data_IF_528385610804
#
_entry.id   IF_528385610804
#
_cell.length_a   1.000
_cell.length_b   1.000
_cell.length_c   1.000
_cell.angle_alpha   90.00
_cell.angle_beta   90.00
_cell.angle_gamma   90.00
#
_symmetry.space_group_name_H-M   'P 1'
#
loop_
_entity.id
_entity.type
_entity.pdbx_description
1 polymer ?
#
# COMPACT_ATOMS: atom_id res chain seq x y z
N UNK A 1 22.42 -49.68 -48.94
CA UNK A 1 23.27 -49.19 -48.63
C UNK A 1 23.59 -47.39 -48.85
N UNK A 2 23.25 -47.51 -50.53
CA UNK A 2 22.99 -45.63 -50.87
C UNK A 2 21.81 -44.95 -49.97
N UNK A 3 20.58 -45.51 -49.63
CA UNK A 3 19.94 -44.55 -48.82
C UNK A 3 20.19 -44.49 -47.22
N UNK A 4 20.94 -45.46 -46.88
CA UNK A 4 20.66 -45.41 -45.18
C UNK A 4 22.57 -44.02 -45.60
N UNK A 5 23.32 -43.99 -46.24
CA UNK A 5 24.42 -43.09 -46.43
C UNK A 5 23.30 -41.54 -46.47
N UNK A 6 22.64 -41.32 -46.92
CA UNK A 6 21.94 -40.10 -47.80
C UNK A 6 20.97 -40.25 -46.30
N UNK A 7 20.25 -41.23 -45.61
CA UNK A 7 19.36 -41.03 -44.39
C UNK A 7 20.53 -40.59 -43.79
N UNK A 8 22.15 -40.61 -43.04
CA UNK A 8 22.99 -40.17 -42.31
C UNK A 8 23.83 -38.64 -42.47
N UNK A 9 23.60 -38.76 -43.75
CA UNK A 9 23.85 -37.11 -44.08
C UNK A 9 22.82 -36.57 -43.69
N UNK A 10 22.01 -36.63 -43.96
CA UNK A 10 20.12 -35.47 -43.54
C UNK A 10 20.54 -35.43 -42.19
N UNK A 11 20.62 -36.79 -41.49
CA UNK A 11 20.75 -36.72 -39.84
C UNK A 11 21.94 -35.83 -39.54
N UNK A 12 22.90 -35.88 -39.43
CA UNK A 12 24.24 -34.72 -39.57
C UNK A 12 23.83 -34.05 -40.17
N UNK A 13 23.38 -33.11 -41.06
CA UNK A 13 22.93 -31.86 -41.81
C UNK A 13 21.80 -31.01 -40.51
N UNK A 14 20.92 -32.04 -40.33
CA UNK A 14 20.03 -31.41 -39.09
C UNK A 14 20.65 -31.26 -37.61
N UNK A 15 21.65 -32.32 -37.30
CA UNK A 15 22.21 -31.70 -36.18
C UNK A 15 23.02 -30.76 -36.02
N UNK A 16 24.18 -30.79 -37.41
CA UNK A 16 24.93 -29.24 -37.79
C UNK A 16 23.94 -27.92 -37.59
N UNK A 17 22.94 -28.15 -37.92
CA UNK A 17 21.90 -27.05 -38.13
C UNK A 17 21.34 -26.63 -36.48
N UNK A 18 20.90 -27.52 -35.84
CA UNK A 18 20.82 -27.50 -34.23
C UNK A 18 21.26 -26.98 -33.28
N UNK A 19 22.79 -27.39 -33.50
CA UNK A 19 23.68 -26.84 -33.13
C UNK A 19 24.22 -25.60 -33.04
N UNK A 20 23.78 -25.03 -34.69
CA UNK A 20 24.12 -23.91 -34.49
C UNK A 20 23.20 -22.59 -34.60
N UNK A 21 21.62 -23.09 -34.51
CA UNK A 21 21.00 -22.22 -33.94
C UNK A 21 21.02 -22.15 -32.58
N UNK A 22 20.97 -23.47 -31.85
CA UNK A 22 21.20 -23.27 -30.52
C UNK A 22 22.34 -22.26 -30.35
N UNK A 23 23.37 -22.02 -30.67
CA UNK A 23 24.83 -21.21 -30.26
C UNK A 23 24.27 -19.59 -30.69
N UNK A 24 23.42 -19.50 -31.65
CA UNK A 24 22.91 -18.35 -32.44
C UNK A 24 22.15 -17.46 -31.74
N UNK A 25 21.16 -18.75 -30.86
CA UNK A 25 20.06 -18.06 -30.17
C UNK A 25 20.17 -17.67 -28.82
N UNK A 26 19.01 -16.32 -28.65
CA UNK A 26 18.87 -15.48 -27.51
C UNK A 26 18.98 -16.06 -26.02
N UNK A 27 20.27 -15.73 -25.20
CA UNK A 27 20.60 -16.33 -24.11
C UNK A 27 19.37 -16.14 -22.99
N UNK A 28 19.37 -14.77 -23.48
CA UNK A 28 17.98 -14.51 -22.33
C UNK A 28 16.89 -13.28 -22.99
N UNK A 29 15.83 -13.57 -22.13
CA UNK A 29 14.71 -12.24 -22.60
C UNK A 29 14.02 -11.52 -21.36
N UNK A 30 13.90 -10.37 -21.81
CA UNK A 30 12.86 -9.74 -20.68
C UNK A 30 12.02 -9.20 -21.49
N UNK A 31 10.53 -9.46 -20.96
CA UNK A 31 9.04 -8.90 -21.26
C UNK A 31 8.84 -8.15 -19.91
N UNK A 32 8.42 -6.76 -20.84
CA UNK A 32 8.00 -6.06 -19.30
C UNK A 32 6.78 -4.94 -20.07
N UNK A 33 6.06 -4.36 -19.18
CA UNK A 33 4.74 -3.61 -19.44
C UNK A 33 4.50 -2.37 -18.43
N UNK A 34 4.15 -1.34 -18.60
CA UNK A 34 4.28 -0.27 -17.64
C UNK A 34 2.56 0.20 -17.62
N UNK A 35 2.23 0.58 -16.66
CA UNK A 35 0.56 1.74 -16.93
C UNK A 35 0.77 2.57 -15.68
N UNK A 36 0.61 3.68 -15.80
CA UNK A 36 -0.31 4.80 -14.92
C UNK A 36 -1.17 4.47 -14.14
N UNK A 37 -1.05 4.31 -12.98
CA UNK A 37 -2.60 4.00 -12.07
C UNK A 37 -2.78 5.65 -11.29
N UNK A 38 -3.79 5.54 -11.22
CA UNK A 38 -4.36 7.22 -10.61
C UNK A 38 -4.82 6.82 -9.22
N UNK A 39 -3.62 6.46 -8.24
CA UNK A 39 -3.47 5.95 -7.26
C UNK A 39 -2.30 6.63 -6.43
N UNK A 40 -2.26 6.70 -4.93
CA UNK A 40 -0.98 7.02 -4.19
C UNK A 40 -0.21 5.40 -4.25
N UNK A 41 1.15 5.84 -4.28
CA UNK A 41 2.45 4.96 -4.54
C UNK A 41 2.30 4.03 -3.16
N UNK A 42 1.75 4.36 -1.84
CA UNK A 42 1.59 3.18 -0.86
C UNK A 42 0.22 2.59 -1.35
N UNK A 43 -0.73 2.74 -1.73
CA UNK A 43 -1.76 2.04 -2.05
C UNK A 43 -1.58 0.89 -3.21
N UNK A 44 -0.65 1.45 -4.14
CA UNK A 44 -0.35 0.87 -5.42
C UNK A 44 0.06 -0.59 -4.72
N UNK A 45 1.21 -0.14 -4.20
CA UNK A 45 1.84 -0.72 -3.42
C UNK A 45 1.29 -2.12 -2.28
N UNK A 46 0.46 -1.89 -2.03
CA UNK A 46 -0.03 -2.44 -0.91
C UNK A 46 -0.79 -3.09 -2.09
N UNK A 47 -0.97 -3.70 -3.55
CA UNK A 47 -1.49 -4.49 -4.40
C UNK A 47 -0.59 -5.32 -5.02
N UNK A 48 0.64 -5.40 -4.60
CA UNK A 48 2.03 -6.08 -5.42
C UNK A 48 3.04 -6.43 -4.07
N UNK A 49 2.43 -6.31 -2.89
CA UNK A 49 3.53 -7.02 -1.78
C UNK A 49 3.28 -8.71 -1.57
N UNK A 50 1.79 -8.77 -1.79
CA UNK A 50 1.87 -10.06 -1.12
C UNK A 50 0.63 -11.10 -2.32
N UNK A 51 0.88 -12.31 -2.37
CA UNK A 51 0.35 -13.34 -3.01
C UNK A 51 -0.80 -13.19 -3.16
N UNK A 52 -1.53 -12.79 -1.91
CA UNK A 52 -2.92 -13.23 -2.39
C UNK A 52 -3.94 -11.49 -3.07
N UNK A 53 -3.18 -10.83 -2.95
CA UNK A 53 -3.27 -9.37 -3.90
C UNK A 53 -2.48 -9.61 -5.33
N UNK A 54 -1.55 -10.31 -5.31
CA UNK A 54 -1.02 -10.43 -6.61
C UNK A 54 -2.04 -11.32 -7.39
N UNK A 55 -2.18 -12.56 -7.08
CA UNK A 55 -3.63 -13.25 -7.61
C UNK A 55 -4.81 -13.05 -7.88
N UNK A 56 -5.28 -11.83 -7.53
CA UNK A 56 -6.38 -11.19 -7.93
C UNK A 56 -6.07 -10.58 -9.44
N UNK A 57 -5.44 -9.83 -9.67
CA UNK A 57 -4.93 -9.39 -11.14
C UNK A 57 -3.54 -9.99 -11.75
N UNK A 58 -3.37 -11.17 -11.25
CA UNK A 58 -2.74 -12.01 -12.00
C UNK A 58 -3.38 -13.20 -13.08
N UNK A 59 -3.29 -12.62 -14.60
CA UNK A 59 -4.43 -13.39 -15.88
C UNK A 59 -4.11 -14.69 -16.01
N UNK A 60 -2.76 -15.42 -15.25
CA UNK A 60 -2.81 -16.86 -15.63
C UNK A 60 -3.90 -17.64 -14.11
N UNK A 61 -4.01 -16.86 -13.26
CA UNK A 61 -5.12 -17.64 -12.50
C UNK A 61 -6.58 -17.84 -13.02
N UNK A 62 -6.78 -16.75 -13.85
CA UNK A 62 -8.09 -16.50 -14.82
C UNK A 62 -8.01 -17.44 -15.80
N UNK A 63 -6.95 -18.69 -15.80
CA UNK A 63 -7.10 -19.48 -16.91
C UNK A 63 -7.57 -20.90 -16.51
N UNK A 64 -7.83 -21.15 -14.94
CA UNK A 64 -7.84 -22.55 -14.37
C UNK A 64 -8.78 -21.70 -13.13
N UNK A 65 -10.01 -22.33 -12.87
CA UNK A 65 -10.75 -22.00 -12.11
C UNK A 65 -10.75 -22.67 -10.36
N UNK A 66 -10.35 -24.45 -10.90
CA UNK A 66 -10.02 -25.14 -10.62
C UNK A 66 -8.59 -25.49 -9.84
N UNK A 67 -7.41 -24.94 -10.15
CA UNK A 67 -6.43 -24.54 -10.08
C UNK A 67 -6.06 -24.88 -7.95
N UNK A 68 -5.25 -25.64 -7.53
CA UNK A 68 -4.91 -25.90 -6.42
C UNK A 68 -3.86 -24.94 -5.81
N UNK A 69 -3.85 -24.52 -4.86
CA UNK A 69 -2.82 -23.34 -4.32
C UNK A 69 -2.28 -23.80 -3.11
N UNK A 70 -1.36 -23.34 -2.51
CA UNK A 70 -0.63 -23.62 -1.13
C UNK A 70 0.01 -22.38 -1.27
N UNK A 71 0.91 -21.91 0.09
CA UNK A 71 1.36 -20.91 0.53
C UNK A 71 2.51 -21.76 1.63
N UNK A 72 3.75 -21.37 1.62
CA UNK A 72 4.33 -21.59 2.67
C UNK A 72 5.22 -20.77 3.32
N UNK A 73 4.63 -19.90 4.84
CA UNK A 73 5.79 -19.24 5.12
C UNK A 73 4.31 -17.79 5.32
N UNK A 74 4.85 -16.88 5.78
CA UNK A 74 3.90 -16.08 5.95
C UNK A 74 3.73 -15.01 4.54
N UNK A 75 2.78 -14.45 4.22
CA UNK A 75 2.67 -14.05 3.18
C UNK A 75 3.07 -12.25 3.38
N UNK A 76 3.09 -11.64 2.36
CA UNK A 76 3.75 -10.88 1.98
C UNK A 76 5.22 -10.45 2.89
N UNK A 77 5.98 -11.48 3.10
CA UNK A 77 7.49 -11.65 3.82
C UNK A 77 8.34 -12.35 3.24
N UNK A 78 9.91 -11.71 2.60
CA UNK A 78 10.59 -12.26 2.03
C UNK A 78 10.82 -13.78 2.43
N UNK A 79 10.76 -14.22 1.27
CA UNK A 79 10.91 -16.36 1.95
C UNK A 79 9.52 -17.20 1.63
N UNK A 80 8.58 -16.45 1.40
CA UNK A 80 6.96 -16.71 1.35
C UNK A 80 7.19 -17.40 -0.10
N UNK A 81 6.53 -18.49 -0.28
CA UNK A 81 6.43 -19.32 -1.69
C UNK A 81 4.77 -19.82 -1.77
N UNK A 82 4.42 -18.93 -2.85
CA UNK A 82 3.15 -19.80 -3.48
C UNK A 82 3.01 -21.01 -4.24
N UNK A 83 2.92 -21.95 -4.59
CA UNK A 83 2.43 -22.85 -5.05
C UNK A 83 1.38 -23.02 -5.94
N UNK A 84 1.61 -23.55 -7.19
CA UNK A 84 0.06 -24.44 -7.79
C UNK A 84 0.59 -24.96 -8.77
N UNK A 85 -0.77 -25.74 -8.96
CA UNK A 85 -1.04 -26.82 -9.60
C UNK A 85 -2.48 -26.75 -10.75
N UNK A 86 -2.49 -26.61 -12.00
CA UNK A 86 -3.30 -26.10 -12.63
C UNK A 86 -3.25 -26.88 -14.04
N UNK A 87 -4.63 -26.58 -14.87
CA UNK A 87 -4.81 -27.61 -15.82
C UNK A 87 -3.46 -27.14 -17.04
N UNK A 88 -3.33 -27.72 -18.10
CA UNK A 88 -2.49 -27.66 -19.37
C UNK A 88 -2.48 -26.08 -19.70
N UNK A 89 -2.54 -25.16 -19.50
CA UNK A 89 -2.48 -23.30 -20.12
C UNK A 89 -1.84 -22.97 -19.04
N UNK A 90 -1.67 -23.17 -17.66
CA UNK A 90 -1.33 -22.79 -16.56
C UNK A 90 0.10 -23.63 -15.85
N UNK A 91 -0.21 -25.02 -15.86
CA UNK A 91 1.24 -25.93 -15.65
C UNK A 91 1.06 -25.84 -14.15
N UNK A 92 1.97 -26.00 -13.74
CA UNK A 92 2.84 -26.21 -12.06
C UNK A 92 4.00 -25.81 -12.18
N UNK A 93 4.15 -24.87 -10.90
CA UNK A 93 4.76 -24.06 -10.38
C UNK A 93 4.71 -23.26 -9.08
N UNK A 94 5.93 -22.66 -8.70
CA UNK A 94 6.19 -21.76 -7.60
C UNK A 94 6.38 -20.42 -7.92
N UNK A 95 6.22 -19.71 -7.03
CA UNK A 95 6.83 -17.94 -7.02
C UNK A 95 6.96 -17.98 -5.20
N UNK A 96 8.41 -17.56 -5.48
CA UNK A 96 9.09 -17.47 -3.81
C UNK A 96 9.27 -15.68 -4.07
N UNK A 97 9.10 -14.55 -2.77
CA UNK A 97 9.42 -13.43 -2.82
C UNK A 97 10.89 -13.33 -2.32
N UNK A 98 11.84 -12.81 -2.89
CA UNK A 98 12.96 -12.40 -2.74
C UNK A 98 13.72 -11.58 -1.65
N UNK A 99 12.98 -10.48 -2.45
CA UNK A 99 12.85 -8.74 -2.03
C UNK A 99 12.09 -8.11 -1.82
N UNK A 100 11.45 -7.17 -0.70
CA UNK A 100 10.59 -6.76 -0.76
C UNK A 100 11.18 -4.84 -0.15
N UNK A 101 11.32 -4.21 -0.91
CA UNK A 101 11.75 -2.71 -0.96
C UNK A 101 10.70 -1.62 -1.00
N UNK A 102 10.09 -1.42 0.63
CA UNK A 102 8.30 -0.89 1.11
C UNK A 102 8.57 0.42 -0.09
N UNK A 103 7.39 0.31 -0.38
CA UNK A 103 6.86 1.47 -1.63
C UNK A 103 7.52 1.64 -2.35
N UNK A 104 8.62 0.70 -3.31
CA UNK A 104 9.22 0.96 -4.46
C UNK A 104 9.37 -0.47 -5.07
N UNK A 105 9.83 -1.53 -4.50
CA UNK A 105 10.09 -2.86 -5.37
C UNK A 105 9.25 -4.24 -4.52
N UNK A 106 8.69 -5.39 -5.21
CA UNK A 106 8.46 -6.64 -5.24
C UNK A 106 9.57 -7.32 -6.14
N UNK A 107 10.07 -8.18 -5.54
CA UNK A 107 11.11 -9.15 -6.37
C UNK A 107 11.08 -10.67 -6.31
N UNK A 108 10.67 -10.87 -7.28
CA UNK A 108 10.40 -12.64 -7.29
C UNK A 108 10.95 -13.80 -7.96
N UNK A 109 11.09 -14.87 -7.69
CA UNK A 109 11.84 -15.89 -8.13
C UNK A 109 10.51 -16.60 -8.44
N UNK A 110 10.41 -17.06 -10.73
CA UNK A 110 9.24 -18.11 -10.44
C UNK A 110 9.91 -19.19 -11.46
N UNK A 111 9.54 -20.08 -10.64
CA UNK A 111 9.77 -21.53 -11.30
C UNK A 111 8.78 -22.30 -11.63
N UNK A 112 8.39 -22.78 -13.07
CA UNK A 112 7.73 -23.42 -13.38
C UNK A 112 8.23 -25.12 -14.00
N UNK A 113 7.29 -26.00 -13.36
CA UNK A 113 7.80 -27.30 -13.39
C UNK A 113 7.34 -28.02 -14.53
N UNK A 114 5.80 -28.23 -14.82
CA UNK A 114 5.30 -28.44 -15.69
C UNK A 114 4.38 -27.29 -16.78
N UNK A 115 4.45 -27.41 -18.19
CA UNK A 115 4.80 -28.48 -19.03
C UNK A 115 6.44 -29.02 -18.94
N UNK A 116 6.88 -27.44 -19.37
CA UNK A 116 8.36 -27.71 -19.23
C UNK A 116 9.11 -27.29 -18.04
N UNK A 117 10.20 -27.21 -17.18
CA UNK A 117 10.74 -26.54 -16.10
C UNK A 117 12.04 -25.37 -16.92
N UNK A 118 11.41 -24.34 -16.19
CA UNK A 118 12.23 -22.98 -15.99
C UNK A 118 12.07 -21.96 -15.19
N UNK A 119 13.14 -21.35 -15.36
CA UNK A 119 13.45 -20.28 -13.75
C UNK A 119 13.25 -19.02 -14.68
N UNK A 120 12.42 -17.90 -14.01
CA UNK A 120 12.68 -16.21 -14.16
C UNK A 120 12.69 -15.67 -12.75
N UNK A 121 13.44 -14.11 -13.70
CA UNK A 121 13.16 -13.46 -12.40
C UNK A 121 12.29 -12.48 -12.63
N UNK A 122 11.06 -12.27 -11.56
CA UNK A 122 9.78 -11.23 -12.14
C UNK A 122 9.82 -10.43 -10.87
N UNK A 123 9.72 -9.06 -11.61
CA UNK A 123 10.09 -7.76 -10.71
C UNK A 123 8.46 -6.63 -11.00
N UNK A 124 7.85 -6.04 -10.07
CA UNK A 124 7.14 -4.75 -10.40
C UNK A 124 8.13 -3.80 -9.33
N UNK A 125 7.93 -2.63 -9.93
CA UNK A 125 8.19 -1.65 -9.25
C UNK A 125 7.19 -0.37 -9.51
N UNK A 126 7.23 0.22 -8.24
CA UNK A 126 6.55 1.28 -8.42
C UNK A 126 7.29 3.11 -8.15
N UNK A 127 6.54 3.83 -8.75
CA UNK A 127 7.07 4.99 -8.91
C UNK A 127 6.23 6.29 -8.96
N UNK A 128 5.51 7.34 -7.92
CA UNK A 128 5.87 8.58 -8.35
C UNK A 128 5.44 9.23 -9.75
N UNK A 129 4.73 9.56 -10.21
CA UNK A 129 4.91 10.78 -11.54
C UNK A 129 3.50 11.81 -11.66
N UNK A 130 3.44 12.63 -12.58
CA UNK A 130 2.75 13.58 -12.10
C UNK A 130 1.11 13.18 -12.44
N UNK A 131 0.47 12.26 -12.61
CA UNK A 131 -0.63 11.57 -12.75
C UNK A 131 -1.39 9.91 -12.13
N UNK A 132 -0.34 10.00 -10.49
CA UNK A 132 -0.26 9.23 -9.70
C UNK A 132 0.75 8.09 -9.68
N UNK A 133 0.82 6.70 -9.89
CA UNK A 133 1.76 5.87 -9.50
C UNK A 133 1.96 4.96 -11.00
N UNK A 134 3.21 5.12 -11.50
CA UNK A 134 4.11 4.25 -12.65
C UNK A 134 4.62 2.69 -11.95
N UNK A 135 3.70 2.01 -12.48
CA UNK A 135 3.90 0.64 -12.14
C UNK A 135 4.51 -0.20 -13.51
N UNK A 136 5.46 -0.80 -13.35
CA UNK A 136 6.45 -1.78 -14.24
C UNK A 136 6.51 -2.97 -13.52
N UNK A 137 6.01 -4.34 -14.52
CA UNK A 137 5.93 -5.37 -14.49
C UNK A 137 6.70 -5.93 -15.27
N UNK A 138 7.91 -6.55 -15.36
CA UNK A 138 9.26 -7.18 -15.66
C UNK A 138 9.34 -8.41 -14.93
N UNK A 139 9.66 -9.43 -16.32
CA UNK A 139 10.18 -10.80 -16.30
C UNK A 139 11.45 -11.28 -16.67
N UNK A 140 12.23 -11.68 -16.49
CA UNK A 140 13.45 -11.70 -16.70
C UNK A 140 14.12 -13.19 -17.08
N UNK A 141 14.11 -14.39 -17.84
CA UNK A 141 14.54 -15.67 -17.92
C UNK A 141 15.96 -16.20 -19.08
N UNK A 142 16.54 -16.94 -18.27
CA UNK A 142 17.67 -17.73 -19.22
C UNK A 142 17.29 -18.52 -19.96
N UNK A 143 17.75 -18.77 -21.05
CA UNK A 143 17.49 -19.89 -22.02
C UNK A 143 18.33 -21.18 -21.76
N UNK A 144 18.22 -22.43 -21.49
CA UNK A 144 18.93 -23.03 -21.98
C UNK A 144 19.39 -23.87 -23.31
N UNK A 145 20.21 -24.20 -24.01
CA UNK A 145 20.80 -24.25 -24.91
C UNK A 145 19.24 -25.16 -25.73
N UNK A 146 19.03 -25.94 -25.79
CA UNK A 146 17.86 -26.16 -26.19
C UNK A 146 16.63 -25.21 -26.39
N UNK A 147 16.31 -24.29 -25.53
CA UNK A 147 14.97 -23.80 -25.73
C UNK A 147 15.29 -22.05 -26.44
N UNK A 148 17.14 -22.07 -26.94
CA UNK A 148 17.59 -21.35 -27.86
C UNK A 148 17.45 -21.72 -29.10
N UNK A 149 17.24 -23.08 -29.35
CA UNK A 149 17.05 -23.48 -30.62
C UNK A 149 15.84 -22.76 -31.05
N UNK A 150 14.20 -22.98 -29.96
CA UNK A 150 12.91 -22.95 -30.69
C UNK A 150 13.39 -21.17 -30.35
N UNK A 151 13.65 -20.59 -29.58
CA UNK A 151 13.60 -19.12 -29.60
C UNK A 151 14.29 -18.71 -30.64
N UNK A 152 14.81 -19.24 -31.51
CA UNK A 152 14.81 -18.32 -32.81
C UNK A 152 13.35 -17.57 -34.00
N UNK A 153 12.76 -18.93 -33.24
CA UNK A 153 11.45 -19.02 -34.17
C UNK A 153 10.06 -18.18 -33.11
N UNK A 154 10.19 -18.01 -32.12
CA UNK A 154 9.29 -18.07 -31.16
C UNK A 154 9.56 -16.34 -29.99
N UNK A 155 8.85 -15.40 -29.83
CA UNK A 155 8.55 -14.23 -29.64
C UNK A 155 7.99 -14.51 -28.34
N UNK A 156 9.13 -14.07 -27.28
CA UNK A 156 8.90 -13.78 -25.71
C UNK A 156 7.68 -12.88 -25.69
N UNK A 157 8.28 -11.98 -26.15
CA UNK A 157 6.89 -10.67 -25.77
C UNK A 157 5.72 -10.31 -26.68
N UNK A 158 5.81 -11.47 -27.70
CA UNK A 158 4.35 -11.40 -28.59
C UNK A 158 3.59 -12.62 -27.80
N UNK A 159 4.50 -13.35 -27.10
CA UNK A 159 3.61 -14.72 -26.19
C UNK A 159 2.99 -14.57 -25.04
N UNK A 160 3.97 -13.68 -23.91
CA UNK A 160 3.59 -13.00 -22.66
C UNK A 160 3.13 -11.95 -21.98
N UNK A 161 3.80 -10.61 -23.52
CA UNK A 161 3.31 -9.20 -23.24
C UNK A 161 1.85 -9.23 -23.00
N UNK A 162 0.49 -9.56 -24.03
CA UNK A 162 -0.64 -9.82 -23.84
C UNK A 162 -1.11 -10.24 -22.70
N UNK A 163 -0.55 -10.98 -21.60
CA UNK A 163 -1.01 -11.25 -20.68
C UNK A 163 -0.49 -10.28 -19.36
N UNK A 164 0.80 -9.61 -19.62
CA UNK A 164 1.18 -8.45 -18.76
C UNK A 164 0.50 -7.38 -18.50
N UNK A 165 0.07 -7.23 -20.31
CA UNK A 165 -0.74 -5.86 -20.37
C UNK A 165 -2.35 -5.94 -19.60
N UNK A 166 -3.09 -7.47 -19.99
CA UNK A 166 -3.97 -7.95 -19.10
C UNK A 166 -4.23 -7.89 -17.83
N UNK A 167 -2.95 -8.44 -17.11
CA UNK A 167 -2.79 -7.96 -16.03
C UNK A 167 -2.28 -6.82 -15.07
N UNK A 168 -1.74 -5.74 -16.28
CA UNK A 168 -1.64 -4.43 -15.67
C UNK A 168 -2.89 -3.45 -16.00
N UNK A 169 -3.61 -3.36 -17.16
CA UNK A 169 -5.10 -3.28 -16.87
C UNK A 169 -6.09 -3.62 -15.86
N UNK A 170 -5.84 -4.78 -15.37
CA UNK A 170 -6.62 -5.52 -14.09
C UNK A 170 -6.20 -5.01 -12.93
N UNK A 171 -5.04 -4.69 -12.38
CA UNK A 171 -4.23 -3.90 -11.38
C UNK A 171 -5.25 -2.89 -11.45
N UNK A 172 -4.41 -1.88 -12.82
CA UNK A 172 -5.10 -0.56 -12.54
C UNK A 172 -6.57 -0.26 -11.97
N UNK A 173 -7.33 -1.15 -12.69
CA UNK A 173 -8.89 -1.42 -12.42
C UNK A 173 -8.95 -1.96 -11.26
N UNK A 174 -8.92 -2.79 -10.72
CA UNK A 174 -9.45 -3.12 -8.76
C UNK A 174 -8.30 -2.00 -8.26
N UNK A 175 -6.67 -1.35 -8.57
CA UNK A 175 -6.75 0.01 -7.81
C UNK A 175 -7.35 0.76 -7.64
N UNK A 176 -8.15 1.32 -8.80
CA UNK A 176 -8.88 2.70 -8.94
C UNK A 176 -9.84 2.64 -8.64
N UNK A 177 -10.68 1.44 -8.81
CA UNK A 177 -11.85 0.82 -8.24
C UNK A 177 -12.06 0.50 -6.66
N UNK A 178 -10.81 -0.48 -5.95
CA UNK A 178 -10.50 0.04 -4.88
C UNK A 178 -9.57 1.07 -4.50
N UNK A 179 -9.89 1.68 -5.32
CA UNK A 179 -9.28 3.78 -4.84
C UNK A 179 -10.49 3.68 -3.61
N UNK A 180 -9.68 3.38 -2.37
CA UNK A 180 -10.14 3.54 -0.93
C UNK A 180 -11.05 5.00 -1.52
N UNK A 181 -12.33 4.41 -1.71
CA UNK A 181 -12.86 5.94 -1.56
C UNK A 181 -13.12 6.74 -0.20
N UNK A 182 -11.97 7.31 -0.58
CA UNK A 182 -11.10 8.10 -0.05
C UNK A 182 -10.79 7.87 1.09
N UNK A 183 -9.79 6.93 1.82
CA UNK A 183 -9.21 6.91 3.20
C UNK A 183 -7.51 6.78 3.35
N UNK A 184 -6.70 6.60 1.89
CA UNK A 184 -5.55 6.50 2.07
C UNK A 184 -4.04 5.57 3.05
N UNK A 185 -5.36 4.31 3.09
CA UNK A 185 -4.88 3.09 3.63
C UNK A 185 -5.24 2.87 5.19
N UNK A 186 -6.18 4.54 5.37
CA UNK A 186 -6.77 4.63 6.99
C UNK A 186 -7.84 3.60 7.44
N UNK A 187 -7.57 2.92 8.02
CA UNK A 187 -9.11 2.21 9.06
C UNK A 187 -9.57 3.41 9.87
N UNK A 188 -11.13 3.59 9.57
CA UNK A 188 -11.88 4.55 10.28
C UNK A 188 -12.64 3.77 11.08
N UNK A 189 -12.66 4.11 12.29
CA UNK A 189 -13.90 3.35 12.89
C UNK A 189 -14.59 4.34 13.51
N UNK A 190 -16.12 3.83 13.75
CA UNK A 190 -17.21 4.34 14.00
C UNK A 190 -17.58 3.91 15.53
N UNK A 191 -17.62 4.80 16.37
CA UNK A 191 -17.66 4.46 17.93
C UNK A 191 -18.31 5.40 18.32
N UNK A 192 -19.60 5.47 19.85
CA UNK A 192 -20.05 5.93 20.23
C UNK A 192 -18.97 6.59 21.56
N UNK A 193 -18.70 7.91 21.34
CA UNK A 193 -17.88 9.04 22.19
C UNK A 193 -19.21 8.97 23.64
N UNK A 194 -18.46 8.76 25.02
CA UNK A 194 -19.27 9.13 26.20
C UNK A 194 -19.74 10.38 27.06
N UNK A 195 -18.56 11.43 26.18
CA UNK A 195 -18.76 12.89 26.25
C UNK A 195 -17.70 12.67 27.16
N UNK A 196 -16.72 14.01 27.55
CA UNK A 196 -15.82 14.38 28.14
C UNK A 196 -15.60 15.61 28.92
N UNK A 197 -15.24 15.99 29.62
CA UNK A 197 -14.81 17.56 30.45
C UNK A 197 -12.84 17.19 30.24
N UNK A 198 -12.95 18.34 29.39
CA UNK A 198 -11.35 18.92 28.87
C UNK A 198 -11.43 20.42 29.82
N UNK A 199 -10.27 20.61 30.19
CA UNK A 199 -9.60 21.94 30.52
C UNK A 199 -8.48 22.26 29.52
N UNK A 200 -8.50 23.96 29.17
CA UNK A 200 -7.14 24.45 28.62
C UNK A 200 -7.37 25.63 28.25
N UNK A 201 -6.93 26.28 27.10
CA UNK A 201 -6.26 27.49 26.43
C UNK A 201 -6.74 27.50 24.79
N UNK A 202 -7.64 27.74 24.73
CA UNK A 202 -7.98 28.45 23.51
C UNK A 202 -7.50 29.40 22.70
N UNK A 203 -6.80 29.76 21.70
CA UNK A 203 -6.85 31.17 21.19
C UNK A 203 -6.39 31.04 19.74
N UNK A 204 -7.14 31.96 19.11
CA UNK A 204 -7.02 32.00 17.70
C UNK A 204 -5.32 32.68 17.05
N UNK A 205 -4.54 31.90 16.66
CA UNK A 205 -3.19 32.24 16.25
C UNK A 205 -2.61 32.11 14.87
N UNK A 206 -1.84 32.76 14.27
CA UNK A 206 -0.95 32.05 12.85
C UNK A 206 -0.53 30.57 13.11
N UNK A 207 -1.07 29.55 11.88
CA UNK A 207 -0.70 28.21 11.78
C UNK A 207 1.19 28.17 11.63
N UNK A 208 1.64 29.09 11.64
CA UNK A 208 3.12 29.01 11.90
C UNK A 208 3.67 29.10 13.30
N UNK A 209 2.87 29.51 14.13
CA UNK A 209 2.90 29.52 15.61
C UNK A 209 2.27 28.09 16.28
N UNK A 210 1.99 27.32 16.09
CA UNK A 210 1.14 26.09 16.35
C UNK A 210 2.37 25.35 17.30
N UNK A 211 3.38 24.92 16.33
CA UNK A 211 4.08 24.13 17.61
C UNK A 211 4.92 24.91 19.02
N UNK A 212 4.59 26.28 18.73
CA UNK A 212 5.32 26.81 19.92
C UNK A 212 3.87 27.15 20.98
N UNK A 213 2.98 27.42 20.25
CA UNK A 213 1.60 26.86 21.34
C UNK A 213 1.39 26.19 22.13
N UNK A 214 1.93 24.74 21.50
CA UNK A 214 1.53 23.58 22.07
C UNK A 214 2.42 23.38 23.00
N UNK A 215 3.77 23.49 22.75
CA UNK A 215 4.65 23.53 23.86
C UNK A 215 4.77 23.88 25.05
N UNK A 216 4.40 25.24 25.23
CA UNK A 216 3.67 26.44 25.79
C UNK A 216 2.64 25.77 26.74
N UNK A 217 1.72 25.54 26.04
CA UNK A 217 0.26 25.01 26.59
C UNK A 217 -0.06 24.07 27.30
N UNK A 218 0.67 23.04 26.55
CA UNK A 218 0.22 21.45 27.21
C UNK A 218 1.24 21.54 28.31
N UNK A 219 2.28 22.28 28.51
CA UNK A 219 3.10 21.77 30.33
C UNK A 219 2.45 22.36 31.09
N UNK A 220 2.15 23.45 31.01
CA UNK A 220 0.89 24.58 31.58
C UNK A 220 -0.14 24.06 31.99
N UNK A 221 -0.79 23.55 30.92
CA UNK A 221 -2.57 22.75 31.40
C UNK A 221 -2.12 21.50 32.44
N UNK A 222 -1.52 20.47 31.71
CA UNK A 222 -0.81 19.63 32.70
C UNK A 222 -0.76 19.85 34.17
N UNK A 223 0.16 21.17 34.21
CA UNK A 223 0.37 21.49 35.37
C UNK A 223 -0.55 21.90 36.48
N UNK A 224 -1.35 22.60 35.89
CA UNK A 224 -2.52 23.19 36.23
C UNK A 224 -3.96 22.28 36.49
N UNK A 225 -3.82 21.22 36.22
CA UNK A 225 -4.68 20.46 35.85
C UNK A 225 -4.56 19.66 37.34
N UNK A 226 -3.18 19.27 36.74
CA UNK A 226 -2.59 18.21 38.38
C UNK A 226 -3.21 16.51 38.62
N UNK A 227 -3.93 16.55 39.67
CA UNK A 227 -4.86 15.42 40.00
C UNK A 227 -6.05 14.95 39.11
N UNK A 228 -6.43 16.29 39.05
CA UNK A 228 -7.88 16.17 38.09
C UNK A 228 -7.54 16.32 36.40
N UNK A 229 -6.44 15.70 35.99
CA UNK A 229 -5.94 15.23 34.71
C UNK A 229 -6.55 13.86 34.45
N UNK A 230 -6.99 13.47 33.87
CA UNK A 230 -7.26 11.76 33.85
C UNK A 230 -7.10 11.25 32.17
N UNK A 231 -6.10 12.23 31.95
CA UNK A 231 -5.49 11.33 30.10
C UNK A 231 -3.98 12.66 29.90
N UNK A 232 -3.98 12.35 28.67
CA UNK A 232 -2.34 13.08 28.00
C UNK A 232 -3.21 14.22 27.03
N UNK A 233 -2.89 15.28 26.74
CA UNK A 233 -3.22 16.49 26.30
C UNK A 233 -3.50 16.20 24.96
N UNK A 234 -4.57 16.57 24.31
CA UNK A 234 -5.20 16.91 23.13
C UNK A 234 -5.41 18.40 22.30
N UNK A 235 -5.02 18.31 20.90
CA UNK A 235 -4.91 19.74 20.15
C UNK A 235 -7.01 19.45 20.30
N UNK A 236 -7.59 20.50 20.34
CA UNK A 236 -8.98 20.94 19.35
C UNK A 236 -8.43 22.13 18.81
N UNK A 237 -9.09 21.50 16.92
CA UNK A 237 -9.05 22.60 15.97
C UNK A 237 -10.50 22.86 15.63
N UNK A 238 -10.74 23.83 15.83
CA UNK A 238 -12.06 24.16 15.56
C UNK A 238 -12.55 25.12 13.96
N UNK A 239 -11.52 25.66 13.82
CA UNK A 239 -11.50 26.48 12.70
C UNK A 239 -9.75 26.26 11.89
N UNK A 240 -10.02 25.64 10.93
CA UNK A 240 -8.91 25.76 9.93
C UNK A 240 -8.39 26.75 8.80
N UNK A 241 -7.64 27.80 9.07
CA UNK A 241 -8.21 29.08 7.39
C UNK A 241 -6.34 28.41 6.70
N UNK A 242 -6.29 28.35 5.79
CA UNK A 242 -5.07 28.27 5.06
C UNK A 242 -5.30 29.30 4.18
N UNK A 243 -6.55 30.38 3.97
CA UNK A 243 -5.97 31.55 3.18
C UNK A 243 -5.81 32.33 3.49
N UNK A 244 -5.64 32.47 4.84
CA UNK A 244 -5.76 33.67 5.77
C UNK A 244 -4.31 33.40 6.79
N UNK A 245 -4.16 31.91 6.86
CA UNK A 245 -2.95 31.17 7.55
C UNK A 245 -2.88 31.11 9.08
N UNK A 246 -4.29 31.23 9.34
CA UNK A 246 -4.90 31.28 10.60
C UNK A 246 -5.63 29.51 11.43
N UNK A 247 -5.92 30.07 12.95
CA UNK A 247 -6.18 28.76 13.01
C UNK A 247 -6.62 29.02 14.46
N UNK A 248 -7.70 28.51 15.06
CA UNK A 248 -8.90 28.63 16.14
C UNK A 248 -8.42 27.24 16.78
N UNK A 249 -7.92 27.17 17.84
CA UNK A 249 -6.76 25.76 18.35
C UNK A 249 -7.24 25.90 19.73
N UNK A 250 -7.34 25.14 20.79
CA UNK A 250 -7.09 24.93 22.17
C UNK A 250 -6.38 23.50 22.13
N UNK A 251 -5.23 24.05 23.14
CA UNK A 251 -4.77 22.82 23.82
C UNK A 251 -4.81 22.47 25.23
N UNK A 252 -5.68 21.56 25.29
CA UNK A 252 -6.42 20.71 26.29
C UNK A 252 -5.89 19.48 26.97
N UNK A 253 -6.83 19.26 28.23
CA UNK A 253 -6.46 17.68 28.85
C UNK A 253 -7.68 17.40 29.21
N UNK A 254 -8.03 15.95 28.93
CA UNK A 254 -9.48 15.59 29.64
C UNK A 254 -9.35 15.80 31.59
N UNK A 255 -10.22 16.05 32.13
CA UNK A 255 -10.39 16.00 33.70
C UNK A 255 -11.38 15.78 34.28
N UNK A 256 -11.79 15.26 35.22
CA UNK A 256 -12.24 14.86 36.19
C UNK A 256 -13.33 15.43 36.69
N UNK A 257 -12.91 17.30 36.76
CA UNK A 257 -13.76 18.36 37.26
C UNK A 257 -13.14 19.76 36.88
N UNK A 258 -13.74 20.94 37.09
CA UNK A 258 -13.38 21.92 36.44
C UNK A 258 -12.04 22.37 36.93
N UNK A 259 -11.03 23.35 36.78
CA UNK A 259 -9.38 23.32 37.06
C UNK A 259 -9.68 25.00 36.77
N UNK A 260 -9.56 25.84 38.30
CA UNK A 260 -9.47 26.43 37.94
C UNK A 260 -8.15 27.54 37.53
N UNK A 261 -8.42 28.75 36.46
CA UNK A 261 -7.65 29.24 35.65
C UNK A 261 -7.36 28.64 34.31
N UNK A 262 -8.18 27.57 34.22
CA UNK A 262 -8.56 27.24 32.81
C UNK A 262 -9.77 27.32 32.18
N UNK A 263 -10.04 27.41 31.07
CA UNK A 263 -11.07 27.00 30.33
C UNK A 263 -11.38 26.32 30.00
N UNK A 264 -13.01 26.24 30.50
CA UNK A 264 -13.71 24.05 30.50
C UNK A 264 -14.27 24.24 28.96
N UNK A 265 -14.01 23.02 28.92
CA UNK A 265 -14.96 22.41 26.88
C UNK A 265 -15.65 21.27 27.50
N UNK A 266 -16.39 21.24 27.02
CA UNK A 266 -17.60 20.05 27.45
C UNK A 266 -17.51 19.42 26.03
N UNK A 267 -17.35 18.30 26.00
CA UNK A 267 -17.49 17.43 24.41
C UNK A 267 -18.38 16.49 25.19
N UNK A 268 -19.94 17.11 24.60
CA UNK A 268 -21.16 15.77 24.93
C UNK A 268 -20.90 14.67 24.34
N UNK A 269 -21.69 13.27 25.21
CA UNK A 269 -21.90 12.33 24.20
C UNK A 269 -22.33 11.99 22.49
N UNK A 270 -21.67 11.38 21.82
CA UNK A 270 -21.92 11.77 19.97
C UNK A 270 -21.27 10.80 19.64
N UNK A 271 -21.88 10.58 18.61
CA UNK A 271 -21.16 9.50 17.31
C UNK A 271 -19.87 10.08 16.92
N UNK A 272 -19.03 9.37 16.84
CA UNK A 272 -17.81 9.83 16.52
C UNK A 272 -16.95 8.61 15.58
N UNK A 273 -16.64 9.29 14.76
CA UNK A 273 -14.95 8.49 13.69
C UNK A 273 -13.63 9.21 14.16
N UNK A 274 -13.15 7.59 14.59
CA UNK A 274 -11.69 7.99 14.50
C UNK A 274 -10.35 7.15 13.40
N UNK A 275 -9.36 7.81 13.43
CA UNK A 275 -8.14 7.00 12.75
C UNK A 275 -7.22 7.13 13.81
N UNK A 276 -6.47 5.93 14.29
CA UNK A 276 -5.51 5.64 14.88
C UNK A 276 -3.72 5.97 13.71
N UNK A 277 -3.64 7.46 13.86
CA UNK A 277 -2.54 7.66 12.87
C UNK A 277 -0.97 7.40 13.46
N UNK A 278 -0.47 6.60 12.80
CA UNK A 278 1.13 6.47 12.71
C UNK A 278 2.42 7.07 12.60
N UNK A 279 3.17 7.92 12.87
CA UNK A 279 3.91 9.22 12.19
C UNK A 279 4.41 10.45 12.55
N UNK A 280 4.88 11.22 12.07
CA UNK A 280 5.31 12.16 12.04
C UNK A 280 3.99 13.23 12.09
N UNK A 281 3.87 14.18 12.74
CA UNK A 281 2.94 15.04 12.54
C UNK A 281 2.74 16.14 11.65
N UNK A 282 3.56 16.33 10.67
CA UNK A 282 3.88 17.10 9.43
C UNK A 282 3.08 16.11 8.09
N UNK A 283 2.89 14.72 8.62
CA UNK A 283 2.74 13.98 7.91
C UNK A 283 0.93 13.77 7.98
N UNK A 284 0.59 14.31 9.30
CA UNK A 284 -1.01 14.08 9.79
C UNK A 284 -2.00 14.30 8.65
N UNK A 285 -2.08 15.58 8.22
CA UNK A 285 -2.76 15.76 7.00
C UNK A 285 -3.53 14.98 5.93
N UNK A 286 -2.80 13.54 6.02
CA UNK A 286 -2.99 12.58 5.10
C UNK A 286 -4.39 11.53 5.97
N UNK A 287 -4.39 11.68 7.12
CA UNK A 287 -5.91 11.59 8.13
C UNK A 287 -7.03 12.01 8.05
N UNK A 288 -6.58 13.61 8.37
CA UNK A 288 -7.55 14.62 8.01
C UNK A 288 -8.63 14.27 7.12
N UNK A 289 -7.88 14.17 5.65
CA UNK A 289 -7.99 14.43 4.12
C UNK A 289 -9.35 13.05 3.87
N UNK A 290 -8.31 11.77 4.48
CA UNK A 290 -8.77 10.61 5.11
C UNK A 290 -10.54 10.63 5.30
N UNK A 291 -10.57 11.60 6.76
CA UNK A 291 -12.00 11.17 7.40
C UNK A 291 -12.79 12.49 6.76
N UNK A 292 -12.38 13.72 5.68
CA UNK A 292 -12.90 14.38 5.26
C UNK A 292 -13.93 13.42 4.19
N UNK A 293 -13.31 12.77 3.70
CA UNK A 293 -13.76 11.67 2.41
C UNK A 293 -14.93 11.25 2.73
N UNK A 294 -14.46 10.33 3.97
CA UNK A 294 -15.52 9.69 4.88
C UNK A 294 -16.55 9.92 4.91
N UNK A 295 -16.14 11.43 5.79
CA UNK A 295 -17.75 12.19 6.30
C UNK A 295 -18.54 12.03 4.62
N UNK A 296 -17.97 12.66 3.98
CA UNK A 296 -18.90 13.18 2.44
C UNK A 296 -19.43 11.61 1.83
N UNK A 297 -18.55 10.76 1.91
CA UNK A 297 -19.16 9.31 1.09
C UNK A 297 -20.05 8.46 1.99
N UNK A 298 -20.91 9.33 3.55
CA UNK A 298 -21.25 8.58 4.57
C UNK A 298 -21.99 9.25 4.44
N UNK A 299 -22.64 10.36 4.26
CA UNK A 299 -23.59 11.79 4.44
C UNK A 299 -23.51 12.09 5.64
N UNK A 300 -22.28 12.54 6.47
CA UNK A 300 -22.45 12.84 7.72
C UNK A 300 -21.82 14.58 7.57
N UNK A 301 -22.57 15.12 8.58
CA UNK A 301 -21.72 16.64 8.67
C UNK A 301 -21.08 16.51 9.84
N UNK A 302 -20.31 16.99 10.02
CA UNK A 302 -18.98 17.45 10.77
C UNK A 302 -19.29 18.31 12.12
N UNK A 303 -18.82 17.91 13.27
CA UNK A 303 -19.54 18.79 14.63
C UNK A 303 -18.18 19.01 15.17
N UNK A 304 -17.62 20.68 15.28
CA UNK A 304 -16.59 21.08 15.61
C UNK A 304 -16.19 20.58 17.40
N UNK A 305 -15.33 20.41 17.87
CA UNK A 305 -13.94 20.76 17.10
C UNK A 305 -13.14 19.31 16.61
N UNK A 306 -12.65 19.24 15.83
CA UNK A 306 -11.01 18.17 15.33
C UNK A 306 -10.25 17.96 16.75
N UNK A 307 -10.26 16.99 17.35
CA UNK A 307 -9.72 16.17 18.04
C UNK A 307 -8.30 15.36 17.79
N UNK A 308 -7.11 15.90 18.10
CA UNK A 308 -5.86 14.81 18.25
C UNK A 308 -5.99 14.47 19.67
N UNK A 309 -5.74 13.34 19.79
CA UNK A 309 -5.67 12.79 21.04
C UNK A 309 -3.44 12.23 20.69
N UNK A 310 -2.65 12.85 21.11
CA UNK A 310 -1.56 12.23 21.19
C UNK A 310 -1.03 11.23 22.33
N UNK A 311 -1.26 9.95 22.19
CA UNK A 311 -1.06 9.04 23.12
C UNK A 311 0.56 8.21 23.48
N UNK A 312 0.98 8.76 22.51
CA UNK A 312 2.47 8.32 22.85
C UNK A 312 3.31 9.86 23.13
N UNK A 313 4.32 10.02 23.95
CA UNK A 313 5.14 11.03 24.25
C UNK A 313 6.27 10.89 23.19
N UNK A 314 6.21 12.21 22.20
CA UNK A 314 7.51 12.39 21.36
C UNK A 314 8.87 12.77 22.19
N UNK A 315 8.95 13.05 23.67
CA UNK A 315 10.10 13.00 24.67
C UNK A 315 10.43 11.95 24.91
N UNK A 316 9.70 10.59 24.64
CA UNK A 316 10.22 9.39 25.19
C UNK A 316 10.35 8.14 23.97
N UNK A 317 9.53 8.64 23.15
CA UNK A 317 10.08 7.42 21.98
C UNK A 317 10.58 8.40 20.33
N UNK A 318 12.09 8.22 20.40
CA UNK A 318 12.80 8.81 19.16
C UNK A 318 12.08 8.46 17.81
N UNK A 319 11.45 7.50 17.73
CA UNK A 319 10.61 6.51 16.55
C UNK A 319 9.77 7.10 16.26
N UNK A 320 9.38 8.54 15.23
CA UNK A 320 8.62 9.16 14.49
C UNK A 320 7.54 8.05 14.21
N UNK A 321 7.90 7.03 13.47
CA UNK A 321 7.21 6.14 12.67
C UNK A 321 6.14 5.13 14.06
N UNK A 322 6.06 5.17 15.27
CA UNK A 322 5.76 4.97 16.27
C UNK A 322 4.70 5.77 17.59
N UNK A 323 5.05 7.34 16.45
CA UNK A 323 3.90 8.04 17.81
C UNK A 323 2.04 8.17 16.90
N UNK A 324 1.79 7.99 18.07
CA UNK A 324 0.57 7.05 18.12
C UNK A 324 -0.79 8.77 18.26
N UNK A 325 -1.28 9.30 17.02
CA UNK A 325 -2.51 10.19 17.27
C UNK A 325 -3.43 9.70 16.91
N UNK A 326 -4.44 9.89 18.29
CA UNK A 326 -6.06 9.38 17.35
C UNK A 326 -6.51 10.54 17.19
N UNK A 327 -6.81 10.57 15.96
CA UNK A 327 -7.74 11.62 15.10
C UNK A 327 -8.70 11.14 15.13
N UNK A 328 -9.67 12.37 15.55
CA UNK A 328 -11.10 11.99 15.81
C UNK A 328 -12.12 13.33 15.27
N UNK A 329 -13.27 12.80 14.85
CA UNK A 329 -14.73 13.62 13.95
C UNK A 329 -15.31 13.31 14.59
N UNK A 330 -16.50 14.52 15.96
CA UNK A 330 -17.84 14.13 15.90
C UNK A 330 -18.68 14.14 14.67
N UNK A 331 -19.56 13.36 14.67
CA UNK A 331 -20.28 13.84 13.22
C UNK A 331 -22.08 13.42 13.87
N UNK A 332 -22.92 13.58 13.03
CA UNK A 332 -24.28 13.58 12.85
C UNK A 332 -24.90 13.07 11.34
N UNK A 333 -25.94 12.57 11.08
CA UNK A 333 -26.16 12.31 9.71
C UNK A 333 -26.64 13.59 8.76
N UNK A 334 -26.16 13.56 7.74
CA UNK A 334 -26.71 15.16 7.14
C UNK A 334 -27.79 15.21 6.69
N UNK A 335 -28.66 16.46 7.12
CA UNK A 335 -30.17 16.41 6.79
C UNK A 335 -30.90 16.61 4.86
#
# INVERSE_FOLDING_TARGET
MKVLRWLMYILIAVLVAAVVLGLIGPKTYLVSRSIVIDAGRQEVFGWIDNFDKINRWNPWVDLDPNMTTSLKGTDGQVGVEYSWQGNDKVGKGSQTIMEIVPGELVGTRLKFIEPMASEADVTTTVQDTSGGTKVTWAMHGENGFISRIFMNFMNMDAMIGPDFEKGMQKLKTLVEANKSVGHSGYQILESDFPGQLYAGIRKEIPISDLTAFFTQTFGLVMEKAGSRAVGMPCSFTYVWDETNRRTDIAGVVPVSGQVEGLTSFNLPASRMLSIDYYGAYDAIGSAHAAMEVYMKDHHLEFIPPVVEAYLSDPGSEPDTSKWLTQVRYFVRDLK
#
